data_IF_887113231163
#
_entry.id   IF_887113231163
#
_cell.length_a   1.000
_cell.length_b   1.000
_cell.length_c   1.000
_cell.angle_alpha   90.00
_cell.angle_beta   90.00
_cell.angle_gamma   90.00
#
_symmetry.space_group_name_H-M   'P 1'
#
loop_
_entity.id
_entity.type
_entity.pdbx_description
1 polymer ?
#
# COMPACT_ATOMS: atom_id res chain seq x y z
N UNK A 1 7.83 10.76 6.51
CA UNK A 1 6.59 10.52 7.78
C UNK A 1 5.73 12.01 7.61
N UNK A 2 6.27 12.99 6.83
CA UNK A 2 5.07 14.70 6.76
C UNK A 2 4.70 14.01 5.68
N UNK A 3 5.18 13.51 4.62
CA UNK A 3 4.46 13.13 3.48
C UNK A 3 3.41 12.06 3.18
N UNK A 4 3.56 10.74 4.22
CA UNK A 4 2.52 10.20 4.68
C UNK A 4 1.43 10.97 5.28
N UNK A 5 1.15 11.71 6.22
CA UNK A 5 0.52 12.56 6.86
C UNK A 5 -0.45 13.12 5.73
N UNK A 6 0.37 14.15 4.48
CA UNK A 6 0.02 14.47 3.81
C UNK A 6 -1.16 14.16 2.31
N UNK A 7 -0.81 12.94 2.36
CA UNK A 7 -1.30 12.00 1.88
C UNK A 7 -2.52 11.11 2.36
N UNK A 8 -3.12 11.43 3.92
CA UNK A 8 -3.88 10.89 4.54
C UNK A 8 -5.09 12.22 4.37
N UNK A 9 -6.47 11.76 3.53
CA UNK A 9 -7.16 12.45 3.28
C UNK A 9 -8.17 12.71 4.21
N UNK A 10 -7.44 12.87 5.57
CA UNK A 10 -8.48 13.62 6.95
C UNK A 10 -7.52 14.48 7.29
N UNK A 11 -5.98 14.52 7.15
CA UNK A 11 -4.88 15.63 7.76
C UNK A 11 -4.41 16.27 6.87
N UNK A 12 -4.12 15.68 5.13
CA UNK A 12 -3.15 16.85 4.36
C UNK A 12 -2.67 17.96 5.24
N UNK A 13 -2.55 19.09 4.34
CA UNK A 13 -1.18 19.83 5.33
C UNK A 13 -1.67 20.76 6.04
N UNK A 14 -3.67 20.34 7.19
CA UNK A 14 -3.70 20.74 7.92
C UNK A 14 -3.41 20.54 9.34
N UNK A 15 -3.17 19.39 9.16
CA UNK A 15 -2.13 18.83 10.30
C UNK A 15 -0.72 19.42 10.27
N UNK A 16 -0.18 19.61 9.20
CA UNK A 16 1.37 20.06 8.88
C UNK A 16 1.54 21.70 9.55
N UNK A 17 0.39 22.18 9.09
CA UNK A 17 -0.39 23.61 9.41
C UNK A 17 -0.48 23.65 11.10
N UNK A 18 -1.23 22.42 11.73
CA UNK A 18 -1.36 23.06 13.05
C UNK A 18 0.01 22.31 14.08
N UNK A 19 0.79 21.18 13.55
CA UNK A 19 1.48 20.37 14.32
C UNK A 19 3.23 21.06 14.27
N UNK A 20 3.31 21.67 13.05
CA UNK A 20 4.82 22.37 13.01
C UNK A 20 5.21 23.30 14.14
N UNK A 21 4.23 24.56 14.25
CA UNK A 21 4.42 25.62 15.34
C UNK A 21 4.17 25.29 16.61
N UNK A 22 4.18 24.18 17.05
CA UNK A 22 3.98 23.47 18.11
C UNK A 22 5.40 22.41 18.49
N UNK A 23 5.77 22.12 17.41
CA UNK A 23 7.48 21.28 17.42
C UNK A 23 8.70 22.08 17.42
N UNK A 24 8.36 22.64 16.18
CA UNK A 24 9.41 24.39 15.85
C UNK A 24 9.33 25.28 16.50
N UNK A 25 10.13 26.40 16.41
CA UNK A 25 10.47 27.78 16.76
C UNK A 25 10.73 28.95 15.61
N UNK A 26 9.92 29.91 15.74
CA UNK A 26 10.30 30.97 14.57
C UNK A 26 10.19 30.40 13.33
N UNK A 27 11.24 31.21 12.68
CA UNK A 27 11.91 30.82 11.10
C UNK A 27 11.76 29.37 10.36
N UNK A 28 11.97 28.51 11.91
CA UNK A 28 12.37 27.16 11.62
C UNK A 28 10.45 26.50 10.92
N UNK A 29 9.54 27.19 11.62
CA UNK A 29 8.16 26.54 11.34
C UNK A 29 7.54 26.84 9.75
N UNK A 30 7.95 27.50 9.02
CA UNK A 30 7.79 28.29 7.72
C UNK A 30 8.86 27.41 6.89
N UNK A 31 9.78 27.66 7.07
CA UNK A 31 10.85 26.68 6.45
C UNK A 31 10.48 24.91 6.46
N UNK A 32 10.05 24.62 7.53
CA UNK A 32 10.03 23.05 7.35
C UNK A 32 8.27 23.06 6.60
N UNK A 33 7.39 23.76 6.54
CA UNK A 33 6.35 23.99 6.33
C UNK A 33 6.47 23.72 4.42
N UNK A 34 7.40 24.35 4.02
CA UNK A 34 8.15 24.66 2.62
C UNK A 34 8.35 23.55 2.56
N UNK A 35 9.56 22.71 2.91
CA UNK A 35 10.20 21.73 2.50
C UNK A 35 9.07 20.49 2.63
N UNK A 36 8.01 20.56 2.80
CA UNK A 36 7.04 19.28 2.95
C UNK A 36 6.56 19.72 1.72
N UNK A 37 6.19 20.73 1.35
CA UNK A 37 5.35 20.97 0.26
C UNK A 37 6.24 20.99 -0.67
N UNK A 38 8.10 21.05 -1.30
CA UNK A 38 8.57 20.94 -2.16
C UNK A 38 8.79 19.80 -1.90
N UNK A 39 8.53 18.61 -1.58
CA UNK A 39 9.23 17.26 -1.13
C UNK A 39 7.64 16.43 -2.01
N UNK A 40 6.93 17.18 -1.17
CA UNK A 40 5.75 16.42 -2.33
C UNK A 40 5.40 16.74 -3.51
N UNK A 41 5.50 18.08 -3.76
CA UNK A 41 5.68 18.16 -5.43
C UNK A 41 6.77 17.47 -6.59
N UNK A 42 7.65 17.13 -5.81
CA UNK A 42 8.83 16.63 -6.23
C UNK A 42 8.98 15.15 -6.70
N UNK A 43 7.81 14.71 -5.30
CA UNK A 43 7.47 13.14 -5.63
C UNK A 43 6.49 13.01 -6.50
N UNK A 44 5.60 14.18 -6.22
CA UNK A 44 4.34 13.60 -7.54
C UNK A 44 4.75 14.13 -9.27
N UNK A 45 5.68 15.08 -9.31
CA UNK A 45 5.56 15.25 -10.47
C UNK A 45 7.08 14.22 -11.33
N UNK A 46 7.57 13.23 -10.40
CA UNK A 46 8.39 11.82 -10.74
C UNK A 46 7.20 10.70 -11.19
N UNK A 47 6.22 10.61 -10.51
CA UNK A 47 5.02 9.92 -10.92
C UNK A 47 4.45 10.63 -12.16
N UNK A 48 4.22 11.74 -12.48
CA UNK A 48 3.27 12.20 -13.70
C UNK A 48 4.38 11.96 -14.90
N UNK A 49 5.96 12.01 -14.74
CA UNK A 49 6.86 11.91 -15.77
C UNK A 49 7.16 9.86 -16.04
N UNK A 50 6.72 9.28 -15.41
CA UNK A 50 6.66 7.90 -15.44
C UNK A 50 5.65 7.73 -15.73
N UNK A 51 4.30 8.26 -15.59
CA UNK A 51 2.68 8.01 -16.17
C UNK A 51 2.94 8.52 -17.64
N UNK A 52 3.30 9.67 -17.89
CA UNK A 52 3.21 10.29 -19.61
C UNK A 52 4.64 9.50 -19.96
N UNK A 53 5.59 8.73 -19.99
CA UNK A 53 6.44 7.98 -20.49
C UNK A 53 5.47 6.77 -20.62
N UNK A 54 5.38 6.16 -19.76
CA UNK A 54 4.39 5.04 -19.83
C UNK A 54 2.95 4.83 -21.39
N UNK A 55 2.47 6.34 -21.30
CA UNK A 55 1.64 6.65 -22.25
C UNK A 55 2.14 6.54 -23.88
N UNK A 56 3.02 6.86 -23.89
CA UNK A 56 3.83 7.41 -24.69
C UNK A 56 4.24 6.18 -25.54
N UNK A 57 5.25 4.89 -24.53
CA UNK A 57 5.53 3.73 -25.04
C UNK A 57 4.54 2.94 -25.62
N UNK A 58 3.33 2.63 -25.02
CA UNK A 58 1.87 1.97 -25.48
C UNK A 58 1.25 2.71 -26.94
N UNK A 59 1.93 3.94 -27.34
CA UNK A 59 1.72 4.64 -28.28
C UNK A 59 2.55 4.30 -30.10
N UNK A 60 3.90 3.66 -29.34
CA UNK A 60 4.88 3.18 -30.30
C UNK A 60 4.92 2.16 -30.57
N UNK A 61 4.22 1.43 -29.51
CA UNK A 61 4.40 -0.29 -29.86
C UNK A 61 3.22 -0.68 -30.95
N UNK A 62 2.80 -0.15 -31.64
CA UNK A 62 1.08 -0.40 -32.56
C UNK A 62 1.29 -0.93 -33.63
N UNK A 63 2.80 -0.53 -34.31
CA UNK A 63 2.67 -0.72 -36.20
C UNK A 63 3.32 -2.28 -35.93
N UNK A 64 3.09 -2.96 -37.02
CA UNK A 64 3.16 -4.50 -37.56
C UNK A 64 3.21 -5.40 -36.13
N UNK A 65 2.31 -6.63 -36.61
CA UNK A 65 1.98 -7.62 -37.71
C UNK A 65 0.60 -7.61 -38.07
N UNK A 66 0.12 -8.71 -39.14
CA UNK A 66 -1.03 -8.80 -39.71
C UNK A 66 -1.68 -9.74 -39.19
N UNK A 67 -3.00 -10.47 -39.77
CA UNK A 67 -3.64 -11.79 -39.64
C UNK A 67 -3.38 -13.20 -38.69
N UNK A 68 -4.63 -13.93 -38.44
CA UNK A 68 -5.63 -13.94 -39.44
C UNK A 68 -6.64 -14.43 -37.80
N UNK A 69 -7.74 -15.27 -38.74
CA UNK A 69 -9.36 -15.51 -37.97
C UNK A 69 -8.97 -16.89 -36.92
N UNK A 70 -10.08 -16.97 -36.19
CA UNK A 70 -11.45 -17.54 -36.18
C UNK A 70 -12.16 -17.72 -34.89
N UNK A 71 -13.28 -17.40 -35.02
CA UNK A 71 -14.23 -17.74 -33.79
C UNK A 71 -14.29 -16.72 -32.50
N UNK A 72 -16.39 -16.48 -32.55
CA UNK A 72 -16.96 -16.66 -31.26
C UNK A 72 -16.73 -15.11 -31.03
N UNK A 73 -18.31 -14.79 -30.92
CA UNK A 73 -18.86 -13.93 -30.17
C UNK A 73 -19.04 -12.36 -29.97
N UNK A 74 -19.77 -11.88 -30.17
CA UNK A 74 -20.37 -10.13 -30.40
C UNK A 74 -19.38 -9.57 -28.98
N UNK A 75 -18.35 -9.93 -28.47
CA UNK A 75 -17.88 -8.93 -27.37
C UNK A 75 -16.57 -8.10 -27.75
N UNK A 76 -16.04 -8.74 -29.25
CA UNK A 76 -14.73 -8.17 -29.64
C UNK A 76 -15.18 -6.29 -30.50
N UNK A 77 -16.21 -6.29 -31.04
CA UNK A 77 -16.66 -5.02 -31.11
C UNK A 77 -16.79 -3.66 -30.12
N UNK A 78 -17.36 -3.91 -29.08
CA UNK A 78 -17.99 -3.32 -28.36
C UNK A 78 -16.45 -3.01 -27.44
N UNK A 79 -15.36 -4.04 -27.30
CA UNK A 79 -13.85 -4.16 -26.34
C UNK A 79 -13.02 -2.79 -27.34
N UNK A 80 -13.56 -3.31 -28.66
CA UNK A 80 -12.31 -1.97 -29.65
C UNK A 80 -13.30 -0.61 -29.52
N UNK A 81 -14.36 -0.34 -29.15
CA UNK A 81 -15.03 0.97 -29.69
C UNK A 81 -14.49 1.66 -28.01
N UNK A 82 -14.43 0.33 -26.86
CA UNK A 82 -14.19 0.92 -25.89
C UNK A 82 -13.02 1.43 -25.15
N UNK A 83 -11.87 0.72 -25.87
CA UNK A 83 -10.52 0.66 -26.04
C UNK A 83 -10.11 2.05 -27.04
N UNK A 84 -10.84 2.40 -27.89
CA UNK A 84 -10.50 3.64 -28.64
C UNK A 84 -11.22 4.95 -28.48
N UNK A 85 -12.11 4.91 -27.46
CA UNK A 85 -13.13 6.21 -26.49
C UNK A 85 -12.02 5.85 -25.10
N UNK A 86 -11.35 5.17 -24.73
CA UNK A 86 -10.44 5.49 -23.73
C UNK A 86 -9.37 5.59 -24.06
N UNK A 87 -8.31 5.27 -25.11
CA UNK A 87 -7.86 6.02 -25.32
C UNK A 87 -7.58 7.86 -25.96
N UNK A 88 -8.93 7.99 -26.34
CA UNK A 88 -9.71 9.26 -26.90
C UNK A 88 -9.87 10.08 -25.67
N UNK A 89 -10.18 9.74 -24.33
CA UNK A 89 -10.54 10.51 -23.04
C UNK A 89 -8.94 10.80 -22.83
N UNK A 90 -7.92 9.91 -22.69
CA UNK A 90 -6.69 9.79 -22.16
C UNK A 90 -5.99 10.53 -23.00
N UNK A 91 -6.52 11.00 -24.52
CA UNK A 91 -5.70 11.97 -25.15
C UNK A 91 -5.98 13.55 -25.34
N UNK A 92 -7.91 13.43 -24.78
CA UNK A 92 -8.35 14.74 -24.13
C UNK A 92 -7.87 15.13 -23.02
N UNK A 93 -7.28 14.37 -21.81
CA UNK A 93 -7.03 15.10 -20.73
C UNK A 93 -5.48 15.07 -20.39
N UNK A 94 -4.64 14.71 -22.02
CA UNK A 94 -3.26 15.61 -22.22
C UNK A 94 -3.48 16.73 -22.44
N UNK A 95 -4.82 17.72 -22.82
CA UNK A 95 -5.06 18.64 -22.32
C UNK A 95 -4.93 19.19 -20.83
N UNK A 96 -3.67 19.60 -20.31
CA UNK A 96 -3.27 20.00 -19.61
C UNK A 96 -4.35 20.28 -18.07
N UNK A 97 -4.09 19.35 -17.39
CA UNK A 97 -4.90 19.87 -16.15
C UNK A 97 -4.78 21.18 -15.61
N UNK A 98 -5.56 22.31 -15.87
CA UNK A 98 -5.16 23.44 -15.71
C UNK A 98 -4.99 23.83 -13.96
N UNK A 99 -5.20 22.36 -12.83
CA UNK A 99 -5.06 22.49 -11.67
C UNK A 99 -4.22 21.09 -11.45
N UNK A 100 -3.18 21.18 -10.95
CA UNK A 100 -2.55 18.91 -10.46
C UNK A 100 -3.64 18.52 -9.75
N UNK A 101 -4.28 17.11 -10.12
CA UNK A 101 -4.67 15.82 -8.98
C UNK A 101 -4.22 16.23 -7.71
N UNK A 102 -3.18 16.80 -7.19
CA UNK A 102 -2.69 17.24 -6.17
C UNK A 102 -2.98 18.67 -5.65
N UNK A 103 -3.28 19.49 -6.47
CA UNK A 103 -3.86 21.08 -5.94
C UNK A 103 -5.27 20.74 -5.59
N UNK A 104 -6.38 19.97 -6.43
CA UNK A 104 -7.40 19.82 -6.03
C UNK A 104 -7.31 18.72 -5.15
N UNK A 105 -6.55 17.73 -4.92
CA UNK A 105 -6.66 16.92 -3.67
C UNK A 105 -6.55 18.30 -2.22
N UNK A 106 -5.26 19.20 -2.12
CA UNK A 106 -4.90 19.64 -1.43
C UNK A 106 -6.02 21.16 -0.96
N UNK A 107 -6.97 21.62 -2.05
CA UNK A 107 -8.07 22.23 -1.55
C UNK A 107 -9.49 21.71 -1.79
N UNK A 108 -9.70 20.71 -1.82
CA UNK A 108 -10.96 19.89 -1.24
C UNK A 108 -10.81 20.02 0.29
N UNK A 109 -12.44 20.23 1.39
CA UNK A 109 -12.13 20.42 2.38
C UNK A 109 -11.69 19.09 2.75
N UNK A 110 -11.17 18.91 3.61
CA UNK A 110 -10.64 17.92 4.37
C UNK A 110 -12.03 17.09 5.20
N UNK A 111 -11.57 16.11 5.34
CA UNK A 111 -12.57 14.78 5.11
C UNK A 111 -12.81 15.10 7.00
N UNK A 112 -13.38 16.22 7.65
CA UNK A 112 -13.51 16.55 9.09
C UNK A 112 -14.44 15.44 9.30
N UNK A 113 -13.46 14.66 10.45
CA UNK A 113 -14.40 13.60 10.93
C UNK A 113 -15.68 14.17 11.34
N UNK A 114 -17.33 13.47 11.11
CA UNK A 114 -18.25 14.03 11.68
C UNK A 114 -17.89 13.60 13.03
N UNK A 115 -18.46 14.14 13.89
CA UNK A 115 -18.39 14.13 15.91
C UNK A 115 -18.94 12.68 16.26
N UNK A 116 -18.90 11.47 15.20
CA UNK A 116 -19.06 10.14 15.82
C UNK A 116 -17.74 9.23 16.05
N UNK A 117 -16.88 9.83 17.15
CA UNK A 117 -15.59 9.03 17.64
C UNK A 117 -15.96 7.88 17.56
N UNK A 118 -16.54 7.00 16.97
CA UNK A 118 -16.30 5.53 16.76
C UNK A 118 -15.96 5.23 14.93
N UNK A 119 -16.09 6.66 14.45
CA UNK A 119 -15.54 6.01 12.90
C UNK A 119 -14.36 6.59 12.74
N UNK A 120 -13.44 6.75 13.46
CA UNK A 120 -12.22 7.04 13.30
C UNK A 120 -11.16 6.23 13.26
N UNK A 121 -11.49 4.98 13.98
CA UNK A 121 -10.49 4.12 14.20
C UNK A 121 -10.82 3.10 13.28
N UNK A 122 -11.58 2.90 12.00
CA UNK A 122 -11.59 2.15 10.81
C UNK A 122 -11.31 2.40 9.46
N UNK A 123 -10.96 3.66 9.50
CA UNK A 123 -10.76 4.55 8.22
C UNK A 123 -9.35 3.72 7.88
N UNK A 124 -9.42 3.11 6.18
CA UNK A 124 -9.23 2.77 5.63
C UNK A 124 -8.41 3.45 4.07
N UNK A 125 -6.98 4.44 4.73
CA UNK A 125 -6.49 5.24 3.42
C UNK A 125 -6.60 4.91 2.14
N UNK A 126 -6.01 3.81 2.54
CA UNK A 126 -5.76 2.79 0.87
C UNK A 126 -6.57 2.27 0.48
N UNK A 127 -7.86 2.19 1.01
CA UNK A 127 -9.16 1.98 0.11
C UNK A 127 -9.91 3.00 0.27
N UNK A 128 -9.52 4.00 0.97
CA UNK A 128 -9.93 5.71 -0.05
C UNK A 128 -9.18 6.30 -1.08
N UNK A 129 -7.97 5.74 -1.33
CA UNK A 129 -7.47 6.33 -2.51
C UNK A 129 -7.99 4.96 -3.89
N UNK A 130 -8.17 3.91 -3.29
CA UNK A 130 -8.71 2.96 -4.31
C UNK A 130 -10.23 3.36 -4.98
N UNK A 131 -10.76 3.92 -4.01
CA UNK A 131 -12.29 4.70 -4.33
C UNK A 131 -12.15 5.64 -5.23
N UNK A 132 -10.93 6.74 -4.80
CA UNK A 132 -10.91 7.74 -5.64
C UNK A 132 -9.63 7.90 -6.67
N UNK A 133 -9.42 6.40 -7.02
CA UNK A 133 -8.32 6.47 -8.26
C UNK A 133 -8.86 6.69 -9.66
N UNK A 134 -10.13 6.57 -9.85
CA UNK A 134 -10.80 7.88 -11.10
C UNK A 134 -10.38 9.30 -11.24
N UNK A 135 -10.16 9.92 -10.44
CA UNK A 135 -10.59 10.91 -9.91
C UNK A 135 -9.02 11.57 -9.33
N UNK A 136 -8.11 10.92 -9.23
CA UNK A 136 -7.04 11.03 -8.50
C UNK A 136 -6.21 10.00 -8.86
N UNK A 137 -5.80 9.85 -10.47
CA UNK A 137 -5.22 8.60 -10.80
C UNK A 137 -3.98 8.75 -10.54
N UNK A 138 -2.64 9.81 -10.48
CA UNK A 138 -1.26 10.42 -10.44
C UNK A 138 -0.97 10.04 -8.83
N UNK A 139 -2.02 10.82 -8.69
CA UNK A 139 -2.04 10.72 -6.79
C UNK A 139 -2.49 9.59 -6.01
N UNK A 140 -3.26 8.61 -6.07
CA UNK A 140 -3.58 7.50 -5.82
C UNK A 140 -2.29 6.27 -5.80
N UNK A 141 -2.29 6.25 -6.93
CA UNK A 141 -0.47 5.55 -7.27
C UNK A 141 0.66 5.43 -6.37
N UNK A 142 0.90 6.95 -6.23
CA UNK A 142 1.71 7.86 -5.39
C UNK A 142 1.33 7.42 -3.99
N UNK A 143 0.18 7.88 -3.20
CA UNK A 143 -0.46 7.33 -2.09
C UNK A 143 -0.54 5.81 -1.79
N UNK A 144 -0.84 4.94 -2.80
CA UNK A 144 -0.90 3.51 -2.62
C UNK A 144 0.88 2.85 -2.17
N UNK A 145 1.67 2.84 -2.69
CA UNK A 145 2.95 3.24 -3.22
C UNK A 145 3.58 3.44 -1.57
N UNK A 146 3.18 4.67 -1.12
CA UNK A 146 4.00 5.25 0.27
C UNK A 146 3.09 4.70 1.43
N UNK A 147 1.77 5.21 1.27
CA UNK A 147 1.18 4.48 2.54
C UNK A 147 1.40 2.78 2.54
N UNK A 148 1.73 2.12 1.62
CA UNK A 148 2.14 0.65 1.85
C UNK A 148 3.02 0.09 2.58
N UNK A 149 4.19 1.38 2.92
CA UNK A 149 5.09 1.18 3.49
C UNK A 149 4.84 0.74 5.08
N UNK A 150 5.32 -0.41 5.79
CA UNK A 150 5.28 -0.59 6.73
C UNK A 150 5.96 0.31 7.36
N UNK A 151 5.67 0.82 8.92
CA UNK A 151 6.21 2.10 9.23
C UNK A 151 6.81 1.18 10.79
N UNK A 152 6.94 0.29 11.13
CA UNK A 152 7.63 -0.53 12.46
C UNK A 152 8.15 -1.82 12.12
N UNK A 153 9.18 -2.01 12.37
CA UNK A 153 9.84 -3.36 12.31
C UNK A 153 9.47 -4.35 12.54
N UNK A 154 8.40 -4.06 13.46
CA UNK A 154 7.36 -5.50 14.25
C UNK A 154 6.65 -6.69 13.06
N UNK A 155 6.64 -5.60 11.89
CA UNK A 155 6.14 -6.80 10.91
C UNK A 155 7.63 -8.05 10.37
N UNK A 156 8.56 -7.25 10.91
CA UNK A 156 9.76 -8.21 10.30
C UNK A 156 10.09 -9.34 12.17
N UNK A 157 9.70 -8.36 13.05
CA UNK A 157 9.91 -9.18 14.24
C UNK A 157 9.19 -10.56 14.40
N UNK A 158 7.88 -10.05 13.63
CA UNK A 158 6.79 -11.25 13.44
C UNK A 158 7.29 -12.44 12.91
N UNK A 159 7.68 -12.06 11.66
CA UNK A 159 8.28 -12.90 11.18
C UNK A 159 9.71 -14.12 11.38
N UNK A 160 10.21 -13.46 12.41
CA UNK A 160 11.35 -13.71 12.85
C UNK A 160 11.12 -14.20 13.90
N UNK A 161 9.98 -14.03 14.55
CA UNK A 161 9.55 -14.78 15.89
C UNK A 161 8.36 -16.00 15.56
N UNK A 162 7.51 -15.91 14.00
CA UNK A 162 7.56 -16.93 13.72
C UNK A 162 8.44 -18.24 13.21
N UNK A 163 9.26 -17.72 12.41
CA UNK A 163 10.13 -18.50 12.67
C UNK A 163 10.99 -19.19 13.64
N UNK A 164 11.05 -19.04 14.77
CA UNK A 164 11.30 -19.62 15.97
C UNK A 164 9.90 -21.10 16.03
N UNK A 165 9.06 -20.75 15.70
CA UNK A 165 8.10 -21.88 16.40
C UNK A 165 7.99 -22.78 14.55
N UNK A 166 8.15 -22.26 13.61
CA UNK A 166 8.70 -23.14 11.83
C UNK A 166 10.13 -23.97 11.95
N UNK A 167 10.93 -23.53 12.61
CA UNK A 167 12.20 -24.35 12.88
C UNK A 167 11.90 -24.96 14.10
N UNK A 168 11.02 -26.27 14.44
CA UNK A 168 10.99 -27.34 15.32
C UNK A 168 13.09 -27.99 15.46
N UNK A 169 13.31 -28.66 16.50
CA UNK A 169 14.63 -29.03 16.93
C UNK A 169 14.89 -30.11 15.88
N UNK A 170 13.85 -30.65 15.50
CA UNK A 170 13.60 -31.80 14.33
C UNK A 170 13.51 -31.59 13.04
N UNK A 171 13.76 -30.15 12.87
CA UNK A 171 13.71 -29.31 11.66
C UNK A 171 15.29 -28.58 11.38
N UNK A 172 15.97 -28.28 12.21
CA UNK A 172 16.89 -27.87 11.87
C UNK A 172 18.68 -28.28 11.14
N UNK A 173 18.03 -29.27 10.30
CA UNK A 173 18.34 -29.83 8.79
C UNK A 173 18.67 -29.11 7.88
N UNK A 174 17.21 -28.40 7.86
CA UNK A 174 16.91 -26.79 6.83
C UNK A 174 17.67 -26.35 6.30
N UNK A 175 18.00 -26.03 4.81
CA UNK A 175 19.10 -24.73 4.49
C UNK A 175 18.40 -23.46 5.00
N UNK A 176 18.90 -22.67 5.37
CA UNK A 176 18.36 -21.34 5.37
C UNK A 176 17.55 -20.79 4.19
N UNK A 177 18.34 -21.18 2.82
CA UNK A 177 16.82 -21.12 1.47
C UNK A 177 15.65 -21.71 1.57
N UNK A 178 15.81 -22.74 1.94
CA UNK A 178 14.29 -23.57 2.42
C UNK A 178 13.11 -23.19 3.18
N UNK A 179 14.24 -22.83 4.47
CA UNK A 179 13.50 -22.01 5.42
C UNK A 179 12.91 -20.85 4.87
N UNK A 180 13.86 -19.87 4.00
CA UNK A 180 12.95 -18.45 3.62
C UNK A 180 11.97 -18.66 2.85
N UNK A 181 12.25 -19.93 1.65
CA UNK A 181 11.29 -20.15 0.97
C UNK A 181 10.09 -20.55 1.23
N UNK A 182 9.89 -21.55 2.72
CA UNK A 182 8.79 -21.87 3.13
C UNK A 182 7.84 -20.81 4.29
N UNK A 183 8.51 -19.98 4.75
CA UNK A 183 8.33 -18.61 5.23
C UNK A 183 7.61 -17.90 4.93
N UNK A 184 8.23 -17.18 3.32
CA UNK A 184 7.84 -16.70 2.30
C UNK A 184 6.68 -16.95 1.85
N UNK A 185 6.67 -18.33 1.72
CA UNK A 185 5.25 -19.45 1.06
C UNK A 185 4.32 -19.16 1.65
N UNK A 186 4.42 -19.48 3.01
CA UNK A 186 3.46 -18.86 3.62
C UNK A 186 2.56 -17.75 4.41
N UNK A 187 3.56 -16.65 4.44
CA UNK A 187 2.87 -15.63 4.29
C UNK A 187 2.30 -15.00 3.12
N UNK A 188 2.59 -15.29 1.70
CA UNK A 188 1.77 -15.27 0.57
C UNK A 188 0.43 -15.96 0.49
N UNK A 189 0.79 -17.30 1.33
CA UNK A 189 -0.79 -18.78 0.92
C UNK A 189 -1.65 -17.78 1.59
N UNK A 190 -1.25 -17.24 2.82
CA UNK A 190 -2.60 -17.04 4.17
C UNK A 190 -3.42 -15.79 3.56
N UNK A 191 -3.22 -14.89 3.19
CA UNK A 191 -3.82 -13.95 2.71
C UNK A 191 -4.63 -14.24 1.53
N UNK A 192 -4.35 -15.46 0.16
CA UNK A 192 -4.91 -15.62 -0.41
C UNK A 192 -6.46 -16.93 -0.25
N UNK A 193 -5.87 -17.44 1.07
CA UNK A 193 -7.07 -18.70 1.45
C UNK A 193 -7.38 -18.75 2.90
N UNK A 194 -7.27 -16.77 3.71
CA UNK A 194 -8.08 -16.54 4.74
C UNK A 194 -7.63 -17.32 5.77
N UNK A 195 -6.83 -17.98 5.86
CA UNK A 195 -5.90 -18.98 6.82
C UNK A 195 -5.87 -17.98 8.23
N UNK A 196 -6.83 -18.76 9.22
CA UNK A 196 -6.40 -17.82 10.59
C UNK A 196 -4.81 -18.42 11.05
N UNK A 197 -4.37 -17.48 12.05
CA UNK A 197 -3.78 -18.02 12.61
C UNK A 197 -3.37 -18.82 13.81
N UNK A 198 -3.22 -20.03 14.31
CA UNK A 198 -3.69 -20.67 15.72
C UNK A 198 -2.76 -19.85 16.45
N UNK A 199 -3.38 -19.15 17.56
CA UNK A 199 -2.69 -18.47 18.46
C UNK A 199 -1.89 -20.00 19.13
N UNK A 200 -1.07 -19.75 20.02
CA UNK A 200 -1.30 -20.24 21.19
C UNK A 200 -1.74 -20.36 22.72
N UNK A 201 -1.85 -21.55 22.76
CA UNK A 201 -2.56 -21.95 24.17
C UNK A 201 -1.62 -21.84 25.06
N UNK A 202 -1.41 -21.46 26.05
CA UNK A 202 -0.32 -21.05 27.20
C UNK A 202 -0.19 -22.35 28.14
N UNK A 203 0.91 -23.17 27.86
CA UNK A 203 1.02 -24.42 28.20
C UNK A 203 1.54 -24.12 29.58
N UNK A 204 0.98 -23.74 31.17
CA UNK A 204 0.94 -23.22 32.18
C UNK A 204 1.70 -24.34 32.82
N UNK A 205 2.28 -23.34 33.91
CA UNK A 205 4.13 -23.99 34.34
C UNK A 205 3.40 -25.19 35.38
N UNK A 206 3.41 -26.42 34.98
CA UNK A 206 3.47 -27.82 35.46
C UNK A 206 4.88 -27.91 36.37
N UNK A 207 4.74 -27.91 37.62
CA UNK A 207 6.60 -28.38 38.19
C UNK A 207 6.58 -29.53 37.80
N UNK A 208 7.34 -29.58 37.77
CA UNK A 208 8.26 -31.50 37.71
C UNK A 208 8.52 -31.70 39.24
N UNK A 209 7.93 -32.21 39.63
CA UNK A 209 8.18 -33.40 41.14
C UNK A 209 8.77 -35.05 40.74
N UNK A 210 9.81 -35.36 41.38
CA UNK A 210 10.36 -36.13 40.79
C UNK A 210 10.10 -37.42 41.62
N UNK A 211 9.89 -38.82 40.66
CA UNK A 211 10.62 -40.12 40.92
C UNK A 211 9.89 -40.65 42.36
N UNK A 212 8.84 -41.95 42.59
CA UNK A 212 9.09 -43.06 42.93
C UNK A 212 9.09 -44.25 42.46
N UNK A 213 9.68 -45.41 42.12
CA UNK A 213 9.70 -46.59 41.27
C UNK A 213 9.47 -47.31 42.41
N UNK A 214 8.60 -48.55 43.14
CA UNK A 214 8.89 -49.57 43.77
C UNK A 214 9.16 -51.29 42.79
N UNK A 215 9.94 -51.71 43.10
CA UNK A 215 10.46 -52.87 42.15
C UNK A 215 9.36 -54.26 43.04
N UNK A 216 9.80 -54.92 42.08
CA UNK A 216 8.00 -56.14 42.32
C UNK A 216 8.79 -57.71 43.57
N UNK A 217 8.17 -58.27 43.63
CA UNK A 217 8.15 -59.81 43.94
C UNK A 217 7.16 -60.52 43.86
#
# INVERSE_FOLDING_TARGET
MAITVVLDPRFKMTLINFSFPKIYQGFEVARNIDRVHDALYQHYNEYVVDYTSSNARQSASKSTEGSSSVGGNNSKFKTRGRMEFDQFVRNADNIQPAKLDLDVHLEESDFLCSDDSNLDLDFDALEWWKANNLKFCILSKMASDILSIPITTVASESAFSTGGRVIDVYRASLSTKIVQALLCGSDWVRPLYKTKKQSKVELGSTSITEIAIPFPK
#
